data_IF_290861217589
#
_entry.id   IF_290861217589
#
_cell.length_a   1.000
_cell.length_b   1.000
_cell.length_c   1.000
_cell.angle_alpha   90.00
_cell.angle_beta   90.00
_cell.angle_gamma   90.00
#
_symmetry.space_group_name_H-M   'P 1'
#
loop_
_entity.id
_entity.type
_entity.pdbx_description
1 polymer ?
#
# COMPACT_ATOMS: atom_id res chain seq x y z
N UNK A 1 -2.01 26.03 -18.09
CA UNK A 1 -1.39 25.23 -16.38
C UNK A 1 -2.41 23.95 -16.38
N UNK A 2 -2.66 22.86 -16.46
CA UNK A 2 -3.46 22.01 -15.72
C UNK A 2 -4.09 22.15 -15.05
N UNK A 3 -5.35 22.17 -14.46
CA UNK A 3 -5.41 22.57 -13.00
C UNK A 3 -6.63 21.18 -12.36
N UNK A 4 -6.43 20.54 -11.69
CA UNK A 4 -6.56 19.27 -11.55
C UNK A 4 -7.22 19.37 -9.70
N UNK A 5 -8.52 18.95 -9.33
CA UNK A 5 -8.90 19.09 -8.20
C UNK A 5 -8.07 18.19 -7.20
N UNK A 6 -7.19 17.20 -7.78
CA UNK A 6 -6.47 16.51 -6.78
C UNK A 6 -5.80 15.87 -7.57
N UNK A 7 -4.15 15.65 -7.12
CA UNK A 7 -2.95 15.28 -7.86
C UNK A 7 -2.69 14.73 -6.67
N UNK A 8 -2.46 13.15 -6.68
CA UNK A 8 -1.86 11.90 -5.76
C UNK A 8 -0.29 11.76 -6.38
N UNK A 9 0.44 12.17 -5.74
CA UNK A 9 2.45 11.63 -5.95
C UNK A 9 2.22 10.21 -5.49
N UNK A 10 2.62 9.35 -6.81
CA UNK A 10 2.64 8.06 -6.86
C UNK A 10 1.62 7.54 -6.73
N UNK A 11 2.12 6.29 -7.69
CA UNK A 11 1.33 4.98 -8.38
C UNK A 11 1.24 3.67 -7.43
N UNK A 12 2.05 3.77 -6.80
CA UNK A 12 1.82 2.67 -5.52
C UNK A 12 0.36 1.98 -5.05
N UNK A 13 0.07 1.48 -4.33
CA UNK A 13 -1.25 0.55 -3.67
C UNK A 13 -2.21 2.04 -3.00
N UNK A 14 -1.37 2.88 -1.86
CA UNK A 14 -1.74 3.87 -1.62
C UNK A 14 -2.44 5.02 -2.35
N UNK A 15 -1.49 5.55 -3.26
CA UNK A 15 -2.16 6.09 -4.56
C UNK A 15 -3.10 5.93 -5.18
N UNK A 16 -2.94 4.58 -5.86
CA UNK A 16 -4.42 4.00 -6.40
C UNK A 16 -5.55 4.10 -5.81
N UNK A 17 -5.43 3.16 -4.79
CA UNK A 17 -6.81 3.36 -3.44
C UNK A 17 -7.58 4.93 -3.23
N UNK A 18 -6.23 5.45 -3.12
CA UNK A 18 -6.82 7.46 -3.10
C UNK A 18 -7.69 7.77 -4.23
N UNK A 19 -6.93 7.48 -5.29
CA UNK A 19 -7.61 8.02 -6.36
C UNK A 19 -8.93 7.01 -6.66
N UNK A 20 -9.15 5.57 -6.52
CA UNK A 20 -10.33 5.14 -6.26
C UNK A 20 -11.53 5.39 -5.66
N UNK A 21 -10.67 5.62 -4.15
CA UNK A 21 -11.86 6.71 -3.51
C UNK A 21 -12.32 8.15 -3.36
N UNK A 22 -11.07 9.03 -4.33
CA UNK A 22 -11.88 10.18 -5.01
C UNK A 22 -12.40 10.13 -6.07
N UNK A 23 -12.90 9.17 -6.70
CA UNK A 23 -13.93 8.65 -7.76
C UNK A 23 -15.06 8.52 -7.47
N UNK A 24 -14.99 7.56 -6.28
CA UNK A 24 -16.29 7.36 -5.69
C UNK A 24 -17.28 8.29 -4.89
N UNK A 25 -16.07 9.78 -4.46
CA UNK A 25 -16.49 10.65 -3.86
C UNK A 25 -17.10 11.81 -4.59
N UNK A 26 -17.28 11.23 -5.96
CA UNK A 26 -17.84 11.95 -7.55
C UNK A 26 -16.56 13.14 -7.63
N UNK A 27 -15.67 12.94 -7.05
CA UNK A 27 -14.27 13.95 -7.67
C UNK A 27 -14.10 13.60 -9.23
N UNK A 28 -13.81 15.34 -10.06
CA UNK A 28 -13.44 15.07 -10.96
C UNK A 28 -11.97 15.76 -11.36
N UNK A 29 -11.34 15.52 -12.54
CA UNK A 29 -10.13 16.38 -12.46
C UNK A 29 -9.08 15.48 -11.72
N UNK A 30 -9.06 14.53 -11.41
CA UNK A 30 -7.68 13.75 -10.53
C UNK A 30 -6.75 13.07 -11.73
N UNK A 31 -5.41 13.83 -10.89
CA UNK A 31 -4.58 12.62 -12.13
C UNK A 31 -3.62 12.11 -10.61
N UNK A 32 -2.56 10.93 -11.02
CA UNK A 32 -1.82 10.14 -10.43
C UNK A 32 -0.27 10.41 -11.66
N UNK A 33 0.64 11.25 -10.82
CA UNK A 33 1.82 11.52 -11.12
C UNK A 33 2.92 11.01 -10.69
N UNK A 34 4.04 9.53 -11.00
CA UNK A 34 4.86 9.18 -10.71
C UNK A 34 6.05 9.13 -11.79
N UNK A 35 7.22 8.89 -11.16
CA UNK A 35 8.29 9.39 -12.11
C UNK A 35 8.80 7.64 -12.95
N UNK A 36 8.00 6.93 -12.51
CA UNK A 36 8.13 5.51 -13.07
C UNK A 36 7.10 5.96 -14.15
N UNK A 37 7.87 4.87 -15.23
CA UNK A 37 6.81 4.87 -16.61
C UNK A 37 5.71 3.86 -16.34
N UNK A 38 5.43 3.17 -15.28
CA UNK A 38 4.22 2.29 -15.43
C UNK A 38 4.36 2.32 -13.66
N UNK A 39 2.59 2.06 -13.36
CA UNK A 39 2.30 2.33 -11.90
C UNK A 39 2.97 1.21 -11.36
N UNK A 40 3.98 1.37 -10.49
CA UNK A 40 4.58 0.78 -9.72
C UNK A 40 4.85 1.20 -8.07
N UNK A 41 4.98 -0.39 -7.58
CA UNK A 41 5.34 -0.40 -5.76
C UNK A 41 5.05 -1.49 -4.93
N UNK A 42 4.54 -2.09 -4.23
CA UNK A 42 3.84 -3.84 -3.63
C UNK A 42 3.60 -4.27 -4.88
N UNK A 43 3.26 -3.87 -5.93
CA UNK A 43 1.82 -4.62 -6.14
C UNK A 43 2.51 -5.70 -7.15
N UNK A 44 4.03 -5.57 -7.67
CA UNK A 44 4.74 -6.31 -8.64
C UNK A 44 5.90 -7.34 -7.87
N UNK A 45 5.08 -7.56 -7.23
CA UNK A 45 6.01 -8.01 -5.77
C UNK A 45 5.14 -9.83 -5.74
N UNK A 46 5.95 -10.59 -4.75
CA UNK A 46 4.99 -11.94 -4.21
C UNK A 46 3.57 -11.96 -4.43
N UNK A 47 2.99 -10.43 -3.56
CA UNK A 47 1.81 -10.18 -3.80
C UNK A 47 0.80 -11.44 -3.09
N UNK A 48 1.04 -10.81 -1.89
CA UNK A 48 0.06 -11.28 -0.49
C UNK A 48 -0.35 -10.56 0.44
N UNK A 49 -1.63 -10.85 0.77
CA UNK A 49 -2.63 -10.04 1.57
C UNK A 49 -2.96 -10.77 2.58
N UNK A 50 -2.84 -10.15 3.81
CA UNK A 50 -3.08 -10.32 5.10
C UNK A 50 -4.32 -10.03 5.18
N UNK A 51 -5.43 -10.49 5.95
CA UNK A 51 -6.43 -9.56 5.91
C UNK A 51 -6.62 -10.01 7.78
N UNK A 52 -6.34 -9.09 8.73
CA UNK A 52 -5.70 -9.10 10.25
C UNK A 52 -5.40 -8.25 10.50
N UNK A 53 -5.71 -7.00 11.26
CA UNK A 53 -4.93 -5.96 11.78
C UNK A 53 -4.21 -5.81 12.70
N UNK A 54 -3.29 -7.10 13.30
CA UNK A 54 -2.44 -7.61 13.70
C UNK A 54 -1.19 -7.98 13.52
N UNK A 55 -1.36 -7.63 12.03
CA UNK A 55 -0.35 -8.07 10.77
C UNK A 55 -0.25 -6.28 9.97
N UNK A 56 1.21 -5.95 10.23
CA UNK A 56 1.85 -4.96 9.43
C UNK A 56 1.75 -3.70 10.69
N UNK A 57 1.00 -2.41 10.45
CA UNK A 57 1.27 -1.21 10.76
C UNK A 57 0.19 -0.82 12.58
N UNK A 58 0.88 -0.71 13.16
CA UNK A 58 0.56 -0.20 14.36
C UNK A 58 -1.36 0.45 14.16
N UNK A 59 -1.96 0.19 14.67
CA UNK A 59 -3.34 0.94 14.89
C UNK A 59 -3.30 2.59 15.39
N UNK A 60 -2.61 2.50 16.40
CA UNK A 60 -2.19 3.55 17.57
C UNK A 60 -0.94 4.94 16.47
N UNK A 61 -0.18 4.08 15.81
CA UNK A 61 0.34 4.72 14.90
C UNK A 61 -0.73 5.78 13.73
N UNK A 62 -1.43 4.76 13.43
CA UNK A 62 -2.69 5.44 12.13
C UNK A 62 -3.48 6.40 13.26
N UNK A 63 -3.93 5.79 14.25
CA UNK A 63 -4.71 6.95 14.91
C UNK A 63 -6.24 6.23 14.42
N UNK A 64 -6.58 5.07 14.31
CA UNK A 64 -7.78 4.46 13.57
C UNK A 64 -8.23 3.30 14.52
N UNK A 65 -9.13 3.20 15.08
CA UNK A 65 -9.54 1.70 15.87
C UNK A 65 -9.76 0.60 15.00
N UNK A 66 -10.00 -0.54 15.72
CA UNK A 66 -9.74 -1.88 14.90
C UNK A 66 -10.81 -1.98 13.96
N UNK A 67 -12.55 -1.12 14.00
CA UNK A 67 -13.45 -1.63 13.45
C UNK A 67 -13.25 -0.61 11.83
N UNK A 68 -13.09 0.77 12.40
CA UNK A 68 -12.19 1.20 11.08
C UNK A 68 -11.16 0.33 10.19
N UNK A 69 -10.54 -0.60 10.87
CA UNK A 69 -9.04 -1.10 10.12
C UNK A 69 -9.62 -2.62 9.34
N UNK A 70 -10.90 -3.38 10.36
CA UNK A 70 -11.73 -3.78 9.66
C UNK A 70 -12.75 -3.27 8.31
N UNK A 71 -12.70 -2.22 8.79
CA UNK A 71 -13.75 -2.41 7.13
C UNK A 71 -13.02 -1.93 6.27
N UNK A 72 -11.77 -1.26 6.26
CA UNK A 72 -10.92 -0.65 5.05
C UNK A 72 -10.33 -1.95 4.64
N UNK A 73 -10.24 -3.01 5.45
CA UNK A 73 -9.53 -4.08 5.20
C UNK A 73 -10.57 -4.66 4.11
N UNK A 74 -11.61 -4.97 4.50
CA UNK A 74 -12.92 -5.49 3.91
C UNK A 74 -13.33 -4.76 2.60
N UNK A 75 -12.93 -3.61 2.59
CA UNK A 75 -12.88 -2.78 1.26
C UNK A 75 -11.99 -2.96 0.12
N UNK A 76 -10.74 -3.43 0.65
CA UNK A 76 -9.79 -3.86 -0.24
C UNK A 76 -10.10 -5.28 -0.20
N UNK A 77 -10.34 -5.98 0.52
CA UNK A 77 -10.57 -7.84 0.10
C UNK A 77 -11.76 -7.79 -1.28
N UNK A 78 -12.63 -6.78 -0.88
CA UNK A 78 -13.87 -6.74 -1.99
C UNK A 78 -13.13 -6.59 -3.34
N UNK A 79 -12.46 -5.30 -3.47
CA UNK A 79 -11.20 -4.93 -4.69
C UNK A 79 -10.20 -6.44 -4.85
N UNK A 80 -9.54 -7.16 -4.16
CA UNK A 80 -8.81 -8.13 -4.74
C UNK A 80 -9.39 -9.46 -5.11
N UNK A 81 -10.27 -10.14 -4.08
CA UNK A 81 -11.34 -11.19 -4.89
C UNK A 81 -12.14 -11.10 -5.95
N UNK A 82 -12.01 -10.12 -6.82
CA UNK A 82 -12.86 -9.81 -7.22
C UNK A 82 -11.46 -10.02 -8.90
N UNK A 83 -10.11 -10.29 -8.31
CA UNK A 83 -8.97 -10.00 -9.65
C UNK A 83 -9.09 -11.29 -9.48
N UNK A 84 -8.91 -12.11 -11.24
CA UNK A 84 -9.19 -13.47 -11.32
C UNK A 84 -7.67 -14.44 -10.67
N UNK A 85 -6.80 -13.55 -11.08
CA UNK A 85 -5.55 -14.41 -10.51
C UNK A 85 -5.43 -14.35 -8.73
N UNK A 86 -6.02 -13.58 -8.06
CA UNK A 86 -5.77 -13.58 -6.64
C UNK A 86 -6.58 -14.74 -6.36
N UNK A 87 -5.92 -15.30 -5.43
CA UNK A 87 -6.38 -16.93 -5.12
C UNK A 87 -6.25 -17.00 -3.12
N UNK A 88 -7.43 -17.61 -2.32
CA UNK A 88 -7.49 -17.55 -0.63
C UNK A 88 -6.31 -18.86 -0.95
N UNK A 89 -5.31 -18.09 0.17
CA UNK A 89 -4.12 -19.77 0.05
C UNK A 89 -4.09 -19.79 1.81
N UNK A 90 -4.42 -19.26 2.55
CA UNK A 90 -5.41 -19.34 4.02
C UNK A 90 -6.29 -19.49 4.09
N UNK A 91 -6.96 -20.27 4.83
CA UNK A 91 -8.52 -20.26 5.62
C UNK A 91 -8.57 -20.47 6.68
N UNK A 92 -9.31 -19.38 7.37
CA UNK A 92 -9.36 -19.33 9.09
C UNK A 92 -10.51 -20.17 9.50
N UNK A 93 -11.40 -20.72 8.55
CA UNK A 93 -12.77 -21.34 9.74
C UNK A 93 -12.50 -22.74 10.22
N UNK A 94 -12.23 -22.83 11.40
CA UNK A 94 -12.57 -23.91 12.13
C UNK A 94 -11.31 -25.02 11.89
N UNK A 95 -10.21 -24.49 11.96
CA UNK A 95 -9.62 -25.60 11.88
C UNK A 95 -8.32 -25.54 13.13
N UNK A 96 -8.91 -27.20 13.36
CA UNK A 96 -8.20 -27.47 14.97
C UNK A 96 -6.58 -27.86 14.51
N UNK A 97 -5.79 -27.16 13.37
CA UNK A 97 -4.34 -27.46 13.25
C UNK A 97 -3.74 -25.76 13.26
N UNK A 98 -4.81 -25.22 13.15
CA UNK A 98 -4.04 -23.93 13.71
C UNK A 98 -4.35 -23.38 15.28
N UNK A 99 -5.51 -23.94 16.15
CA UNK A 99 -5.63 -24.22 17.15
C UNK A 99 -4.77 -24.63 18.20
N UNK A 100 -4.00 -25.66 17.16
CA UNK A 100 -2.45 -26.45 18.00
C UNK A 100 -1.47 -25.86 18.05
N UNK A 101 -1.28 -25.99 16.20
CA UNK A 101 -0.27 -24.37 16.66
C UNK A 101 -0.34 -23.02 17.50
N UNK A 102 -1.19 -22.42 17.76
CA UNK A 102 -1.55 -21.86 18.47
C UNK A 102 -1.29 -21.87 19.83
N UNK A 103 -1.87 -23.10 20.76
CA UNK A 103 -1.24 -23.69 21.92
C UNK A 103 -0.06 -24.26 21.36
N UNK A 104 0.56 -24.54 20.79
CA UNK A 104 1.90 -24.64 20.82
C UNK A 104 2.96 -23.31 20.85
N UNK A 105 2.37 -22.31 20.29
CA UNK A 105 3.54 -21.07 20.83
C UNK A 105 3.08 -20.45 21.43
N UNK A 106 1.54 -20.66 22.19
CA UNK A 106 1.55 -19.98 23.64
C UNK A 106 2.47 -20.75 24.52
N UNK A 107 2.67 -21.51 24.48
CA UNK A 107 3.63 -22.99 25.30
C UNK A 107 5.12 -22.33 25.45
N UNK A 108 5.45 -21.62 24.56
CA UNK A 108 6.84 -21.46 24.06
C UNK A 108 6.90 -19.70 24.32
N UNK A 109 5.87 -18.76 24.47
CA UNK A 109 5.88 -17.58 25.05
C UNK A 109 5.39 -16.51 23.62
N UNK A 110 4.86 -16.89 22.97
CA UNK A 110 4.78 -16.80 21.32
C UNK A 110 3.14 -16.47 20.79
N UNK A 111 2.77 -15.47 20.09
CA UNK A 111 1.24 -15.72 19.91
C UNK A 111 1.66 -15.81 18.59
N UNK A 112 0.60 -16.69 18.38
CA UNK A 112 0.59 -17.30 16.18
C UNK A 112 -0.34 -16.33 16.19
N UNK A 113 -0.40 -15.76 14.80
CA UNK A 113 -1.36 -14.91 14.51
C UNK A 113 -1.82 -15.41 12.82
N UNK A 114 -2.98 -16.14 12.74
CA UNK A 114 -3.27 -17.03 11.64
C UNK A 114 -4.11 -16.23 10.92
N UNK A 115 -4.17 -14.96 9.64
CA UNK A 115 -4.79 -14.00 8.98
C UNK A 115 -5.48 -15.30 8.00
N UNK A 116 -6.38 -14.31 7.34
CA UNK A 116 -7.07 -14.61 6.15
C UNK A 116 -6.29 -14.45 5.01
N UNK A 117 -5.54 -15.23 4.03
CA UNK A 117 -4.43 -15.09 3.23
C UNK A 117 -4.70 -15.23 1.89
N UNK A 118 -4.58 -13.72 1.25
CA UNK A 118 -4.68 -14.33 -0.56
C UNK A 118 -3.40 -13.92 -1.06
N UNK A 119 -3.17 -14.58 -2.29
CA UNK A 119 -1.69 -14.60 -3.22
C UNK A 119 -2.28 -14.26 -4.51
N UNK A 120 -1.18 -13.72 -5.03
CA UNK A 120 -1.55 -13.95 -6.83
C UNK A 120 -0.22 -14.25 -7.17
N UNK A 121 1.18 -14.08 -6.56
CA UNK A 121 2.17 -14.62 -7.23
C UNK A 121 2.55 -13.12 -7.94
N UNK A 122 4.30 -13.54 -7.93
CA UNK A 122 5.27 -12.21 -8.40
C UNK A 122 4.93 -12.04 -10.27
N UNK A 123 4.58 -13.50 -11.09
CA UNK A 123 4.28 -13.64 -12.70
C UNK A 123 2.69 -12.69 -12.83
N UNK A 124 2.13 -12.48 -11.38
CA UNK A 124 0.64 -11.86 -11.90
C UNK A 124 1.06 -9.96 -11.74
N UNK A 125 1.98 -9.80 -11.01
CA UNK A 125 1.78 -8.71 -10.74
C UNK A 125 1.59 -7.32 -11.96
N UNK A 126 1.87 -7.01 -13.48
CA UNK A 126 1.37 -6.50 -14.24
C UNK A 126 0.07 -6.66 -14.35
N UNK A 127 -0.51 -7.78 -14.07
CA UNK A 127 -2.17 -8.10 -14.73
C UNK A 127 -3.00 -7.49 -12.91
N UNK A 128 -2.35 -7.94 -12.32
CA UNK A 128 -2.62 -6.83 -10.92
C UNK A 128 -2.74 -5.63 -11.15
N UNK A 129 -1.78 -5.15 -11.57
CA UNK A 129 -1.66 -3.79 -11.74
C UNK A 129 -2.56 -2.75 -12.67
N UNK A 130 -2.75 -3.91 -13.89
CA UNK A 130 -3.68 -3.44 -15.28
C UNK A 130 -5.13 -3.56 -14.72
N UNK A 131 -5.91 -4.63 -13.74
CA UNK A 131 -6.86 -4.56 -13.36
C UNK A 131 -7.58 -3.17 -12.38
N UNK A 132 -6.26 -2.95 -11.13
CA UNK A 132 -6.93 -1.75 -10.93
C UNK A 132 -6.86 -0.62 -11.13
N UNK A 133 -5.67 -0.64 -12.07
CA UNK A 133 -5.78 1.14 -13.66
C UNK A 133 -7.29 0.63 -13.81
N UNK A 134 -7.63 -0.36 -14.57
CA UNK A 134 -9.05 -0.20 -14.92
C UNK A 134 -9.96 -0.03 -14.29
N UNK A 135 -10.22 0.06 -12.85
CA UNK A 135 -10.95 0.36 -12.14
C UNK A 135 -11.49 2.04 -11.81
N UNK A 136 -10.02 3.01 -12.53
CA UNK A 136 -9.80 4.33 -12.64
C UNK A 136 -10.47 4.86 -13.74
N UNK A 137 -11.45 5.28 -14.06
CA UNK A 137 -12.35 6.43 -14.79
C UNK A 137 -11.91 7.41 -15.37
N UNK A 138 -11.88 8.12 -14.50
CA UNK A 138 -11.66 9.80 -14.48
C UNK A 138 -10.41 10.50 -14.15
N UNK A 139 -9.37 9.14 -14.08
CA UNK A 139 -7.87 9.85 -13.18
C UNK A 139 -7.27 9.79 -14.44
N UNK A 140 -6.51 10.38 -14.23
CA UNK A 140 -5.09 10.86 -15.58
C UNK A 140 -3.94 10.15 -15.23
N UNK A 141 -3.21 9.85 -15.82
CA UNK A 141 -1.88 9.34 -15.11
C UNK A 141 -1.16 9.64 -16.47
N UNK A 142 -0.24 10.74 -15.56
CA UNK A 142 1.19 11.53 -15.20
C UNK A 142 2.12 10.60 -15.33
N UNK A 143 2.48 9.83 -15.98
CA UNK A 143 3.78 8.55 -15.67
C UNK A 143 5.41 9.07 -16.54
N UNK A 144 6.23 8.72 -16.35
CA UNK A 144 7.51 9.02 -16.50
C UNK A 144 8.25 10.83 -16.13
N UNK A 145 7.11 11.02 -15.03
CA UNK A 145 7.18 12.35 -14.50
C UNK A 145 6.93 12.70 -13.39
N UNK A 146 8.78 12.65 -13.06
CA UNK A 146 9.29 13.12 -11.45
C UNK A 146 8.90 14.28 -10.99
N UNK A 147 8.03 14.47 -9.91
CA UNK A 147 7.89 15.58 -8.73
C UNK A 147 9.08 16.54 -8.32
N UNK A 148 9.54 17.59 -8.55
CA UNK A 148 11.04 17.96 -8.03
C UNK A 148 10.36 18.92 -6.85
N UNK A 149 9.35 19.83 -6.53
CA UNK A 149 8.99 20.61 -5.48
C UNK A 149 7.40 21.06 -5.67
N UNK A 150 6.65 20.82 -4.30
CA UNK A 150 5.35 21.19 -4.06
C UNK A 150 5.49 22.55 -3.21
N UNK A 151 4.77 23.61 -4.01
CA UNK A 151 4.74 24.90 -3.34
C UNK A 151 3.16 25.63 -3.15
N UNK A 152 2.66 25.98 -2.33
CA UNK A 152 1.60 26.78 -2.19
C UNK A 152 1.46 28.33 -2.68
N UNK A 153 0.69 28.42 -3.31
CA UNK A 153 0.78 29.70 -4.43
C UNK A 153 -0.07 30.89 -4.05
N UNK A 154 -0.20 31.96 -3.72
CA UNK A 154 -1.18 33.04 -3.64
C UNK A 154 -2.67 32.93 -4.69
N UNK A 155 -2.38 31.99 -5.45
CA UNK A 155 -4.22 31.70 -6.24
C UNK A 155 -4.35 30.66 -5.52
N UNK A 156 -4.25 30.39 -3.88
CA UNK A 156 -5.45 28.72 -3.36
C UNK A 156 -4.49 27.56 -3.27
N UNK A 157 -4.11 27.86 -5.22
CA UNK A 157 -3.57 26.29 -5.43
C UNK A 157 -2.17 25.74 -4.67
N UNK A 158 -1.77 24.32 -5.04
CA UNK A 158 -0.43 24.03 -5.47
C UNK A 158 -0.32 23.86 -6.48
N UNK A 159 1.56 24.51 -6.98
CA UNK A 159 2.31 24.50 -7.64
C UNK A 159 2.94 23.56 -7.42
N UNK A 160 2.83 22.44 -8.79
CA UNK A 160 3.69 21.46 -8.47
C UNK A 160 4.74 21.23 -9.67
N UNK A 161 5.94 21.80 -9.72
CA UNK A 161 6.77 21.67 -10.55
C UNK A 161 7.42 20.04 -11.04
N UNK A 162 7.90 19.82 -12.26
CA UNK A 162 8.24 18.24 -12.07
C UNK A 162 8.99 18.44 -13.67
N UNK A 163 9.98 17.04 -13.67
CA UNK A 163 10.37 16.86 -14.69
C UNK A 163 10.05 16.15 -15.73
N UNK A 164 9.60 16.15 -16.52
CA UNK A 164 9.42 14.79 -17.55
C UNK A 164 10.03 15.12 -18.88
N UNK A 165 10.76 13.48 -19.19
CA UNK A 165 11.85 13.78 -20.66
C UNK A 165 13.12 14.72 -20.68
N UNK A 166 13.40 14.95 -19.27
CA UNK A 166 14.44 16.37 -18.79
C UNK A 166 14.02 17.72 -19.10
N UNK A 167 12.77 17.85 -19.39
CA UNK A 167 11.86 18.84 -19.56
C UNK A 167 11.06 19.34 -18.71
N UNK A 168 11.06 20.63 -18.36
CA UNK A 168 10.87 20.59 -16.87
C UNK A 168 9.17 21.09 -17.41
N UNK A 169 8.19 20.93 -16.50
CA UNK A 169 6.49 21.16 -16.98
C UNK A 169 5.90 21.03 -15.44
N UNK A 170 5.14 21.64 -14.98
CA UNK A 170 4.09 22.05 -14.25
C UNK A 170 2.68 22.29 -13.70
N UNK A 171 2.40 22.03 -13.27
CA UNK A 171 1.25 21.60 -12.20
C UNK A 171 0.04 22.08 -11.53
N UNK A 172 -0.99 22.73 -11.63
CA UNK A 172 -1.92 23.29 -10.36
C UNK A 172 -2.82 21.99 -9.93
N UNK A 173 -2.68 22.32 -8.32
CA UNK A 173 -3.65 21.24 -7.64
C UNK A 173 -4.41 22.25 -6.35
N UNK A 174 -5.54 21.57 -6.42
CA UNK A 174 -6.45 22.01 -5.02
C UNK A 174 -5.88 21.26 -3.59
N UNK A 175 -5.69 20.07 -4.14
CA UNK A 175 -5.38 19.14 -3.18
C UNK A 175 -3.53 18.01 -3.88
N UNK A 176 -2.90 18.35 -2.88
CA UNK A 176 -2.02 17.23 -3.17
C UNK A 176 -1.91 15.73 -1.98
N UNK A 177 -2.11 14.88 -2.52
CA UNK A 177 -2.06 13.83 -2.09
C UNK A 177 -0.63 13.22 -2.50
N UNK A 178 0.59 13.11 -0.89
CA UNK A 178 1.71 12.43 -1.30
C UNK A 178 1.76 10.98 -0.89
N UNK A 179 2.07 10.08 -1.87
CA UNK A 179 1.86 8.77 -1.79
C UNK A 179 3.30 8.24 -2.18
N UNK A 180 4.26 8.38 -1.99
CA UNK A 180 5.56 8.40 -2.65
C UNK A 180 6.33 6.68 -2.69
N UNK A 181 5.62 6.22 -1.21
CA UNK A 181 6.79 5.18 -0.65
C UNK A 181 7.45 5.38 -0.31
N UNK A 182 8.03 4.60 0.48
CA UNK A 182 9.66 4.41 1.36
C UNK A 182 11.19 4.74 0.18
N UNK A 183 11.04 4.73 -1.25
CA UNK A 183 11.89 4.94 -1.98
C UNK A 183 11.56 6.42 -2.12
N UNK A 184 10.69 6.76 -1.98
CA UNK A 184 10.34 8.74 -1.94
C UNK A 184 10.45 9.51 -0.63
N UNK A 185 10.66 8.27 0.64
CA UNK A 185 10.71 9.33 1.78
C UNK A 185 11.64 10.31 2.10
N UNK A 186 12.84 10.57 1.79
CA UNK A 186 13.49 11.69 1.89
C UNK A 186 13.37 12.87 1.04
N UNK A 187 12.80 12.63 -0.02
CA UNK A 187 12.25 13.47 -1.56
C UNK A 187 10.79 14.45 -0.38
N UNK A 188 9.88 13.54 0.27
CA UNK A 188 9.01 13.93 0.66
C UNK A 188 9.34 14.82 2.20
N UNK A 189 10.43 14.22 2.80
CA UNK A 189 10.67 14.77 4.07
C UNK A 189 11.20 15.89 2.96
N UNK A 190 12.11 16.09 2.81
CA UNK A 190 12.66 17.72 2.23
C UNK A 190 11.55 18.94 1.54
N UNK A 191 10.40 18.35 0.68
CA UNK A 191 9.30 19.30 0.59
C UNK A 191 7.77 19.48 1.58
N UNK A 192 7.87 18.70 2.69
CA UNK A 192 7.42 18.72 3.49
C UNK A 192 8.13 19.56 4.49
N UNK A 193 9.18 19.60 4.77
CA UNK A 193 10.03 20.72 5.61
C UNK A 193 9.84 22.56 4.79
N UNK A 194 9.80 22.44 3.35
CA UNK A 194 9.95 23.55 3.03
C UNK A 194 8.24 24.24 3.02
N UNK A 195 7.34 23.11 3.02
CA UNK A 195 6.18 23.27 3.43
C UNK A 195 6.04 24.31 5.11
N UNK A 196 6.59 23.68 5.52
CA UNK A 196 6.69 24.18 6.84
C UNK A 196 5.57 22.85 7.59
N UNK A 197 5.62 21.46 7.35
CA UNK A 197 4.82 20.30 7.76
C UNK A 197 5.98 19.39 8.67
N UNK A 198 5.18 19.67 9.93
CA UNK A 198 6.28 18.67 10.97
C UNK A 198 5.84 17.38 10.63
N UNK A 199 7.31 16.92 10.55
CA UNK A 199 7.13 15.31 10.37
C UNK A 199 8.73 14.83 11.35
N UNK A 200 7.95 13.40 11.50
CA UNK A 200 9.26 12.29 12.71
C UNK A 200 9.04 11.21 11.87
N UNK A 201 10.53 10.93 11.82
CA UNK A 201 11.05 9.27 11.37
C UNK A 201 9.88 8.14 12.33
N UNK A 202 9.25 7.58 11.17
CA UNK A 202 8.35 6.70 12.10
C UNK A 202 9.79 5.20 12.54
N UNK A 203 9.06 3.99 13.34
CA UNK A 203 9.89 3.07 13.59
C UNK A 203 10.49 2.16 12.53
N UNK A 204 11.33 1.63 12.48
CA UNK A 204 11.95 0.51 11.39
C UNK A 204 12.27 -0.51 12.09
N UNK A 205 11.77 -1.57 11.84
CA UNK A 205 11.47 -3.02 12.05
C UNK A 205 13.25 -3.38 10.99
N UNK A 206 14.08 -3.73 12.07
CA UNK A 206 15.33 -4.49 12.02
C UNK A 206 15.07 -5.79 12.37
N UNK A 207 15.31 -7.24 11.14
CA UNK A 207 15.73 -7.74 11.80
C UNK A 207 16.11 -8.84 10.83
N UNK A 208 16.16 -10.35 10.68
CA UNK A 208 17.42 -10.94 10.10
C UNK A 208 16.15 -11.86 9.23
N UNK A 209 16.69 -12.56 7.82
CA UNK A 209 16.28 -13.23 7.30
C UNK A 209 16.78 -14.58 7.47
N UNK A 210 15.91 -15.59 8.21
CA UNK A 210 16.67 -17.07 8.32
C UNK A 210 16.39 -18.01 7.01
N UNK A 211 16.62 -18.87 6.46
CA UNK A 211 16.47 -19.65 4.95
C UNK A 211 16.65 -21.13 6.29
N UNK A 212 15.36 -21.80 5.82
CA UNK A 212 15.10 -23.01 6.74
C UNK A 212 15.00 -24.19 5.54
N UNK A 213 15.12 -24.94 6.09
CA UNK A 213 14.89 -26.61 5.05
C UNK A 213 13.44 -26.81 5.01
N UNK A 214 12.76 -26.47 3.69
CA UNK A 214 11.49 -26.87 3.73
C UNK A 214 11.06 -27.94 4.34
N UNK A 215 11.63 -28.76 5.16
CA UNK A 215 10.85 -30.45 5.34
C UNK A 215 10.65 -30.14 6.83
N UNK A 216 11.36 -29.04 7.43
CA UNK A 216 11.33 -28.78 8.61
C UNK A 216 10.40 -27.44 9.17
N UNK A 217 9.46 -27.00 7.72
CA UNK A 217 8.98 -25.84 8.60
C UNK A 217 7.91 -25.97 7.32
N UNK A 218 7.20 -26.89 6.75
CA UNK A 218 5.75 -27.43 5.87
C UNK A 218 4.70 -27.32 6.78
N UNK A 219 4.97 -28.44 7.83
CA UNK A 219 4.17 -28.38 8.72
C UNK A 219 3.62 -26.95 9.56
N UNK A 220 4.12 -26.17 9.50
CA UNK A 220 3.55 -25.15 9.86
C UNK A 220 2.43 -24.09 8.09
N UNK A 221 4.01 -23.64 7.40
CA UNK A 221 3.68 -23.40 6.02
C UNK A 221 2.41 -24.07 5.55
N UNK A 222 2.24 -25.24 5.77
CA UNK A 222 0.81 -26.07 5.09
C UNK A 222 -0.27 -25.43 5.76
N UNK A 223 -0.45 -25.18 6.66
CA UNK A 223 -1.15 -24.64 7.59
C UNK A 223 -1.68 -23.06 7.20
N UNK A 224 -0.53 -22.22 7.48
CA UNK A 224 -0.72 -21.10 6.88
C UNK A 224 0.31 -20.53 5.94
N UNK A 225 -0.07 -19.94 4.95
CA UNK A 225 1.14 -19.56 4.28
C UNK A 225 1.96 -18.91 4.03
N UNK A 226 1.97 -18.04 4.75
CA UNK A 226 2.83 -17.09 5.65
C UNK A 226 2.55 -16.46 6.85
N UNK A 227 3.02 -17.20 7.82
CA UNK A 227 2.56 -17.44 9.16
C UNK A 227 3.26 -16.36 10.14
N UNK A 228 2.65 -15.84 11.11
CA UNK A 228 3.19 -14.20 11.93
C UNK A 228 3.47 -15.06 13.64
N UNK A 229 4.36 -15.28 14.16
CA UNK A 229 4.69 -15.41 15.23
C UNK A 229 4.93 -13.91 16.16
N UNK A 230 4.88 -13.84 17.49
CA UNK A 230 5.38 -12.24 18.05
C UNK A 230 5.39 -12.92 19.26
N UNK A 231 6.82 -12.85 19.13
CA UNK A 231 8.02 -13.31 20.79
C UNK A 231 7.70 -12.23 21.66
N UNK A 232 7.76 -12.63 22.82
CA UNK A 232 7.19 -10.99 24.07
C UNK A 232 8.78 -11.60 24.78
#
# INVERSE_FOLDING_TARGET
MDAYNALIIGSGPAGLFAAMQLERLGLDRIAIIDRHPYPAGGLLNDGKLNFDYRVGMDLDELKIDRDSAQHLMEEIRQVFIHFPKCQQVTFVDKNKTIEALGNIAKEHDAQFIAPEQWHWGTDNGKAVVDYLRNHLKKTEFLLGTAVTSVMKHDDDLYHVSCSHHRKKVCYAAKVVLAAPGRSGAYWFRDVATKLHVRHNFGPIDVGIRIELNRKYYDAVTDIVYDPKFIFR
#
